data_IF_302350853061
#
_entry.id   IF_302350853061
#
_cell.length_a   1.000
_cell.length_b   1.000
_cell.length_c   1.000
_cell.angle_alpha   90.00
_cell.angle_beta   90.00
_cell.angle_gamma   90.00
#
_symmetry.space_group_name_H-M   'P 1'
#
loop_
_entity.id
_entity.type
_entity.pdbx_description
1 polymer ?
#
# COMPACT_ATOMS: atom_id res chain seq x y z
N UNK A 1 33.91 -0.82 -15.19
CA UNK A 1 32.97 -1.43 -14.78
C UNK A 1 32.94 -2.95 -14.50
N UNK A 2 31.93 -3.27 -13.50
CA UNK A 2 32.19 -4.88 -13.28
C UNK A 2 31.00 -5.51 -14.28
N UNK A 3 31.33 -6.76 -15.10
CA UNK A 3 30.63 -7.41 -15.65
C UNK A 3 29.75 -8.20 -15.04
N UNK A 4 28.23 -7.77 -15.14
CA UNK A 4 26.98 -8.68 -14.51
C UNK A 4 26.73 -9.84 -15.09
N UNK A 5 26.89 -10.85 -14.34
CA UNK A 5 26.83 -12.77 -14.51
C UNK A 5 24.99 -12.42 -14.59
N UNK A 6 24.73 -13.71 -15.04
CA UNK A 6 23.24 -14.27 -14.44
C UNK A 6 23.14 -14.60 -13.35
N UNK A 7 23.54 -14.39 -11.79
CA UNK A 7 23.66 -14.28 -10.63
C UNK A 7 23.06 -13.18 -10.11
N UNK A 8 23.88 -12.02 -11.07
CA UNK A 8 23.44 -11.10 -10.90
C UNK A 8 22.19 -10.19 -11.08
N UNK A 9 21.88 -10.76 -12.68
CA UNK A 9 20.67 -10.06 -12.60
C UNK A 9 19.46 -11.21 -11.68
N UNK A 10 19.30 -12.30 -11.28
CA UNK A 10 18.37 -12.42 -10.44
C UNK A 10 18.18 -12.23 -9.30
N UNK A 11 19.54 -11.38 -8.76
CA UNK A 11 19.76 -10.26 -7.64
C UNK A 11 18.77 -9.03 -7.83
N UNK A 12 19.21 -8.89 -8.80
CA UNK A 12 18.58 -7.48 -9.71
C UNK A 12 17.46 -7.55 -9.79
N UNK A 13 17.02 -8.07 -10.32
CA UNK A 13 15.44 -8.41 -10.39
C UNK A 13 14.42 -8.67 -9.25
N UNK A 14 14.90 -9.65 -8.48
CA UNK A 14 14.64 -9.69 -7.32
C UNK A 14 14.58 -8.40 -6.39
N UNK A 15 15.56 -7.67 -6.00
CA UNK A 15 15.40 -6.63 -5.06
C UNK A 15 14.78 -5.57 -6.23
N UNK A 16 14.56 -5.36 -7.28
CA UNK A 16 14.13 -4.26 -7.95
C UNK A 16 12.49 -4.60 -8.28
N UNK A 17 12.17 -6.09 -8.42
CA UNK A 17 10.54 -6.21 -7.96
C UNK A 17 10.02 -5.82 -6.25
N UNK A 18 10.78 -5.91 -5.58
CA UNK A 18 10.43 -6.11 -4.41
C UNK A 18 10.00 -4.53 -3.76
N UNK A 19 11.13 -3.67 -4.19
CA UNK A 19 11.47 -2.48 -4.00
C UNK A 19 9.72 -1.64 -4.72
N UNK A 20 9.69 -2.15 -6.00
CA UNK A 20 8.55 -2.07 -6.92
C UNK A 20 7.49 -1.96 -6.24
N UNK A 21 7.18 -3.25 -6.02
CA UNK A 21 6.08 -3.60 -5.18
C UNK A 21 5.28 -2.49 -3.84
N UNK A 22 6.45 -2.64 -3.21
CA UNK A 22 6.62 -1.91 -1.69
C UNK A 22 6.16 -0.45 -2.06
N UNK A 23 6.84 0.01 -2.97
CA UNK A 23 6.90 1.70 -3.33
C UNK A 23 5.38 1.62 -4.01
N UNK A 24 4.70 0.55 -4.33
CA UNK A 24 3.10 1.03 -5.17
C UNK A 24 2.46 1.17 -3.56
N UNK A 25 2.51 0.27 -3.21
CA UNK A 25 1.57 0.07 -2.02
C UNK A 25 1.54 1.41 -1.14
N UNK A 26 2.97 1.78 -0.81
CA UNK A 26 3.32 2.83 -0.36
C UNK A 26 2.69 4.04 -0.75
N UNK A 27 2.73 3.94 -1.72
CA UNK A 27 2.07 4.72 -3.11
C UNK A 27 0.58 5.35 -2.82
N UNK A 28 0.01 4.21 -3.52
CA UNK A 28 -1.37 4.26 -3.14
C UNK A 28 -1.80 4.42 -1.74
N UNK A 29 -1.85 3.74 -0.77
CA UNK A 29 -2.17 4.23 0.45
C UNK A 29 -1.82 5.67 0.96
N UNK A 30 -0.86 6.09 0.48
CA UNK A 30 -0.50 7.64 1.63
C UNK A 30 -1.06 8.38 0.11
N UNK A 31 -0.89 8.07 -1.10
CA UNK A 31 -2.26 8.84 -1.89
C UNK A 31 -3.84 8.95 -1.34
N UNK A 32 -4.17 7.59 -0.65
CA UNK A 32 -5.60 7.86 0.33
C UNK A 32 -5.84 8.69 1.26
N UNK A 33 -4.56 8.60 2.41
CA UNK A 33 -4.22 9.43 3.31
C UNK A 33 -4.41 10.60 3.39
N UNK A 34 -3.69 11.30 2.21
CA UNK A 34 -3.70 12.26 1.86
C UNK A 34 -4.58 12.97 1.25
N UNK A 35 -5.49 12.57 0.95
CA UNK A 35 -7.50 12.96 0.48
C UNK A 35 -7.85 13.55 1.67
N UNK A 36 -7.86 12.73 3.02
CA UNK A 36 -8.25 13.22 4.04
C UNK A 36 -7.10 13.32 5.27
N UNK A 37 -7.09 14.44 5.25
CA UNK A 37 -5.77 15.37 6.09
C UNK A 37 -6.55 15.45 7.40
N UNK A 38 -7.43 15.63 7.74
CA UNK A 38 -8.37 15.94 9.19
C UNK A 38 -8.05 14.17 9.37
N UNK A 39 -8.96 13.46 9.11
CA UNK A 39 -8.76 11.95 9.33
C UNK A 39 -7.93 11.46 9.63
N UNK A 40 -6.44 11.74 9.12
CA UNK A 40 -5.30 11.03 9.30
C UNK A 40 -4.61 11.68 10.91
N UNK A 41 -5.07 13.64 10.56
CA UNK A 41 -4.66 14.26 12.06
C UNK A 41 -5.35 12.79 13.58
N UNK A 42 -6.40 12.65 13.31
CA UNK A 42 -7.08 12.15 14.36
C UNK A 42 -6.85 11.04 14.80
N UNK A 43 -6.71 10.12 13.42
CA UNK A 43 -5.95 8.73 13.63
C UNK A 43 -4.23 8.59 14.49
N UNK A 44 -3.74 9.41 13.76
CA UNK A 44 -2.28 9.87 14.11
C UNK A 44 -2.75 10.35 16.01
N UNK A 45 -3.64 10.99 16.34
CA UNK A 45 -3.78 11.24 17.89
C UNK A 45 -4.25 9.97 18.64
N UNK A 46 -4.87 9.29 18.25
CA UNK A 46 -5.56 8.45 18.94
C UNK A 46 -4.34 6.93 18.62
N UNK A 47 -3.46 7.05 17.62
CA UNK A 47 -2.43 5.95 17.69
C UNK A 47 -0.78 6.22 18.77
N UNK A 48 -1.26 7.63 18.68
CA UNK A 48 0.01 7.85 19.93
C UNK A 48 -0.08 7.83 21.68
N UNK A 49 -1.38 7.71 21.68
CA UNK A 49 -1.83 7.48 22.51
C UNK A 49 -1.75 5.46 23.17
N UNK A 50 -1.69 5.11 21.92
CA UNK A 50 -1.75 3.41 21.91
C UNK A 50 -0.04 3.01 22.54
N UNK A 51 0.10 1.88 22.99
CA UNK A 51 1.35 1.59 23.62
C UNK A 51 2.12 0.68 22.48
N UNK A 52 1.58 0.47 21.51
CA UNK A 52 2.09 -0.99 20.48
C UNK A 52 2.15 0.18 19.40
N UNK A 53 3.27 0.41 18.80
CA UNK A 53 3.36 0.39 17.38
C UNK A 53 3.03 -0.89 16.50
N UNK A 54 2.49 -0.81 15.36
CA UNK A 54 2.22 -1.78 14.84
C UNK A 54 3.00 -2.89 14.23
N UNK A 55 4.55 -2.54 13.85
CA UNK A 55 5.60 -3.11 13.73
C UNK A 55 6.65 -3.16 15.06
N UNK A 56 6.11 -4.87 15.69
CA UNK A 56 7.11 -4.71 16.88
C UNK A 56 7.84 -6.45 16.64
N UNK A 57 8.85 -6.05 15.33
CA UNK A 57 9.96 -7.25 14.96
C UNK A 57 10.89 -6.92 16.40
N UNK A 58 10.17 -7.14 17.35
CA UNK A 58 11.26 -7.39 18.60
C UNK A 58 12.47 -5.93 18.90
N UNK A 59 12.08 -4.72 18.69
CA UNK A 59 12.59 -3.38 19.13
C UNK A 59 13.70 -3.31 18.53
N UNK A 60 14.41 -4.08 17.36
CA UNK A 60 15.68 -3.65 16.90
C UNK A 60 15.72 -3.36 15.60
N UNK A 61 14.84 -1.54 15.47
CA UNK A 61 15.12 -0.82 14.50
C UNK A 61 16.21 -0.02 14.79
N UNK A 62 17.55 -0.17 13.59
CA UNK A 62 17.24 -0.17 12.03
C UNK A 62 17.17 -1.71 12.07
N UNK A 63 16.57 -2.14 11.01
CA UNK A 63 16.43 -3.36 10.19
C UNK A 63 18.35 -4.32 10.21
N UNK A 64 18.45 -5.00 10.60
CA UNK A 64 19.63 -5.62 10.39
C UNK A 64 19.71 -7.00 9.32
N UNK A 65 20.88 -7.24 8.78
CA UNK A 65 20.42 -8.69 8.20
C UNK A 65 20.57 -9.99 9.23
N UNK A 66 20.40 -10.04 10.22
CA UNK A 66 20.42 -10.82 10.64
C UNK A 66 18.37 -11.08 11.03
N UNK A 67 17.85 -9.87 10.93
CA UNK A 67 16.56 -9.69 11.42
C UNK A 67 15.83 -9.36 10.09
N UNK A 68 16.50 -9.48 9.17
CA UNK A 68 15.57 -8.84 7.39
C UNK A 68 14.42 -9.67 7.69
N UNK A 69 14.74 -11.32 7.43
CA UNK A 69 13.36 -11.91 7.16
C UNK A 69 12.41 -12.11 7.73
N UNK A 70 12.70 -11.47 9.31
CA UNK A 70 11.44 -11.69 10.15
C UNK A 70 10.75 -10.39 10.02
N UNK A 71 11.36 -9.41 9.75
CA UNK A 71 10.80 -7.90 9.32
C UNK A 71 9.86 -7.79 7.87
N UNK A 72 10.52 -8.88 6.95
CA UNK A 72 10.25 -8.75 5.44
C UNK A 72 8.86 -9.88 5.18
N UNK A 73 8.55 -10.89 6.04
CA UNK A 73 7.31 -11.77 6.37
C UNK A 73 6.58 -10.73 7.13
N UNK A 74 6.85 -10.11 8.44
CA UNK A 74 5.69 -9.01 8.91
C UNK A 74 5.11 -8.18 7.85
N UNK A 75 5.73 -7.43 7.32
CA UNK A 75 5.54 -6.45 6.72
C UNK A 75 4.58 -7.10 5.37
N UNK A 76 5.22 -8.24 4.40
CA UNK A 76 4.34 -9.14 3.63
C UNK A 76 3.03 -9.12 4.11
N UNK A 77 2.91 -10.04 5.40
CA UNK A 77 1.60 -9.89 6.06
C UNK A 77 0.64 -8.67 5.91
N UNK A 78 1.24 -7.64 6.65
CA UNK A 78 0.68 -6.16 7.02
C UNK A 78 -0.11 -6.24 5.80
N UNK A 79 0.88 -5.66 4.68
CA UNK A 79 0.74 -5.15 3.33
C UNK A 79 -0.12 -6.04 2.93
N UNK A 80 -0.69 -7.18 3.26
CA UNK A 80 -1.63 -8.44 1.95
C UNK A 80 -2.80 -8.09 2.30
N UNK A 81 -3.30 -6.96 3.59
CA UNK A 81 -4.50 -7.46 4.14
C UNK A 81 -5.43 -6.48 3.29
N UNK A 82 -6.80 -6.44 3.53
CA UNK A 82 -7.66 -5.28 2.85
C UNK A 82 -7.46 -3.90 3.69
N UNK A 83 -7.22 -2.61 3.44
CA UNK A 83 -7.49 -1.76 4.25
C UNK A 83 -8.92 -1.29 4.06
N UNK A 84 -9.67 -1.69 5.20
CA UNK A 84 -10.87 -1.17 5.50
C UNK A 84 -11.18 -0.22 6.55
N UNK A 85 -10.59 0.61 7.11
CA UNK A 85 -10.23 1.78 7.99
C UNK A 85 -8.97 2.66 7.47
N UNK A 86 -8.96 3.89 7.92
CA UNK A 86 -7.68 5.17 8.12
C UNK A 86 -6.79 4.18 8.50
N UNK A 87 -6.84 3.62 9.59
CA UNK A 87 -5.96 3.00 10.75
C UNK A 87 -5.50 1.86 10.19
N UNK A 88 -6.01 1.03 9.08
CA UNK A 88 -5.48 -0.09 8.68
C UNK A 88 -4.66 0.75 7.45
N UNK A 89 -4.84 1.79 6.67
CA UNK A 89 -4.32 2.56 5.52
C UNK A 89 -2.41 2.70 6.00
N UNK A 90 -3.21 3.46 7.16
CA UNK A 90 -2.13 4.07 7.80
C UNK A 90 -0.68 2.90 8.45
N UNK A 91 -1.06 1.55 8.67
CA UNK A 91 -0.55 0.37 8.89
C UNK A 91 0.39 -0.06 7.86
N UNK A 92 -0.77 -0.43 7.03
CA UNK A 92 -0.41 -0.99 5.45
C UNK A 92 0.87 0.40 5.05
N UNK A 93 1.00 1.52 5.37
CA UNK A 93 1.96 2.28 4.72
C UNK A 93 3.22 2.62 5.54
N UNK A 94 3.22 2.28 6.83
CA UNK A 94 4.09 2.12 7.43
C UNK A 94 4.84 0.70 7.57
N UNK A 95 4.61 -0.55 7.09
CA UNK A 95 4.67 -1.79 6.58
C UNK A 95 5.84 -1.45 5.43
N UNK A 96 5.06 -1.10 4.07
CA UNK A 96 5.39 -0.76 2.87
C UNK A 96 6.81 -0.12 3.34
N UNK A 97 6.74 0.98 4.10
CA UNK A 97 8.07 2.38 4.69
C UNK A 97 8.87 1.21 4.68
N UNK A 98 8.57 0.54 6.03
CA UNK A 98 9.25 -0.67 6.34
C UNK A 98 9.99 -1.63 5.69
N UNK A 99 9.27 -2.18 4.48
CA UNK A 99 9.78 -2.96 3.44
C UNK A 99 10.79 -2.63 2.70
N UNK A 100 10.66 -1.47 2.14
CA UNK A 100 11.55 -0.34 1.66
C UNK A 100 13.01 0.14 2.65
N UNK A 101 12.82 0.16 3.45
CA UNK A 101 13.96 0.46 4.42
C UNK A 101 14.91 -0.97 4.62
N UNK A 102 14.36 -2.03 5.23
CA UNK A 102 15.10 -3.36 4.96
C UNK A 102 15.65 -3.74 2.80
N UNK A 103 14.69 -3.30 2.39
CA UNK A 103 15.71 -3.34 0.89
C UNK A 103 16.70 -2.50 0.98
N UNK A 104 16.51 -1.04 1.48
CA UNK A 104 17.87 -0.45 1.10
C UNK A 104 18.83 -0.47 2.14
N UNK A 105 18.50 -0.32 3.57
CA UNK A 105 19.34 -0.70 4.46
C UNK A 105 20.03 -2.20 4.37
N UNK A 106 19.28 -3.54 3.63
CA UNK A 106 19.86 -4.54 4.27
C UNK A 106 20.12 -4.98 2.51
N UNK A 107 19.59 -5.25 1.91
CA UNK A 107 19.42 -5.85 0.21
C UNK A 107 20.75 -5.01 -0.31
N UNK A 108 20.64 -3.84 -0.71
CA UNK A 108 21.28 -2.87 -1.61
C UNK A 108 22.40 -2.77 -1.21
N UNK A 109 22.65 -2.70 0.31
CA UNK A 109 23.66 -2.06 1.10
C UNK A 109 25.11 -3.01 1.21
N UNK A 110 24.33 -4.71 0.99
CA UNK A 110 25.05 -5.65 0.93
C UNK A 110 25.88 -5.82 -0.64
N UNK A 111 24.85 -5.13 -1.76
CA UNK A 111 25.27 -5.36 -3.25
C UNK A 111 26.79 -4.41 -3.68
N UNK A 112 27.28 -4.70 -4.57
CA UNK A 112 28.29 -4.29 -4.81
C UNK A 112 27.78 -2.11 -5.55
N UNK A 113 28.43 -1.43 -6.12
CA UNK A 113 28.19 -0.37 -6.64
C UNK A 113 27.20 0.14 -7.79
N UNK A 114 27.77 -0.90 -8.47
CA UNK A 114 27.46 -1.30 -9.77
C UNK A 114 26.23 -2.03 -10.10
N UNK A 115 25.51 -3.15 -9.01
CA UNK A 115 25.06 -3.71 -9.09
C UNK A 115 23.45 -3.32 -8.12
N UNK A 116 23.81 -2.39 -7.48
CA UNK A 116 22.74 -1.07 -6.98
C UNK A 116 22.62 -0.50 -7.72
N UNK A 117 23.20 -0.26 -8.80
CA UNK A 117 23.18 1.31 -10.13
C UNK A 117 22.16 0.59 -10.98
N UNK A 118 22.52 -1.14 -11.03
CA UNK A 118 21.56 -1.41 -12.09
C UNK A 118 19.99 -1.71 -11.51
N UNK A 119 19.79 -2.29 -10.13
CA UNK A 119 18.73 -2.48 -9.03
C UNK A 119 18.05 -1.19 -9.36
N UNK A 120 18.70 -0.14 -9.17
CA UNK A 120 17.58 1.35 -9.20
C UNK A 120 17.19 1.69 -10.50
N UNK A 121 18.09 0.80 -12.07
CA UNK A 121 17.68 1.66 -12.92
C UNK A 121 15.79 0.23 -13.73
N UNK A 122 16.58 -0.68 -12.81
CA UNK A 122 15.00 -1.55 -12.79
C UNK A 122 14.15 -1.40 -12.46
N UNK A 123 14.30 -0.91 -11.13
CA UNK A 123 13.19 -0.43 -10.57
C UNK A 123 12.53 0.56 -11.38
N UNK A 124 13.22 1.41 -12.00
CA UNK A 124 12.90 2.87 -12.90
C UNK A 124 11.96 2.34 -13.74
N UNK A 125 12.28 1.32 -14.84
CA UNK A 125 11.64 0.94 -15.57
C UNK A 125 10.75 0.19 -15.31
N UNK A 126 10.81 -1.04 -14.61
CA UNK A 126 9.37 -1.59 -13.99
C UNK A 126 8.33 -0.74 -13.62
N UNK A 127 8.68 0.61 -12.75
CA UNK A 127 7.61 1.72 -12.44
C UNK A 127 7.16 2.53 -13.56
N UNK A 128 7.59 2.73 -14.66
CA UNK A 128 7.34 2.98 -15.98
C UNK A 128 6.23 2.61 -16.41
N UNK A 129 6.54 1.12 -16.69
CA UNK A 129 5.37 0.02 -16.78
C UNK A 129 3.89 0.19 -16.22
N UNK A 130 4.26 0.49 -14.74
CA UNK A 130 2.80 1.14 -13.97
C UNK A 130 2.10 1.99 -14.17
N UNK A 131 3.35 3.52 -14.68
CA UNK A 131 2.37 4.66 -15.21
C UNK A 131 1.87 4.22 -16.25
N UNK A 132 2.64 3.65 -17.24
CA UNK A 132 1.70 3.37 -18.35
C UNK A 132 0.36 2.61 -18.37
N UNK A 133 0.55 1.66 -17.37
CA UNK A 133 -0.80 0.74 -17.35
C UNK A 133 -1.90 1.71 -16.77
N UNK A 134 -1.61 2.30 -15.27
CA UNK A 134 -2.22 3.57 -15.27
C UNK A 134 -3.29 4.39 -16.30
N UNK A 135 -2.54 4.64 -16.96
CA UNK A 135 -2.87 5.79 -18.40
C UNK A 135 -3.64 5.21 -19.11
N UNK A 136 -3.36 4.10 -19.73
CA UNK A 136 -4.59 2.70 -20.48
C UNK A 136 -5.59 2.83 -20.16
N UNK A 137 -5.88 2.50 -18.53
CA UNK A 137 -6.79 2.16 -18.04
C UNK A 137 -7.96 3.30 -18.74
N UNK A 138 -8.68 2.47 -19.02
CA UNK A 138 -9.89 3.70 -19.56
C UNK A 138 -11.03 4.08 -17.84
N UNK A 139 -11.04 5.06 -17.96
CA UNK A 139 -11.64 5.55 -17.00
C UNK A 139 -13.14 4.78 -16.98
N UNK A 140 -13.39 4.12 -16.34
CA UNK A 140 -15.06 3.45 -16.47
C UNK A 140 -15.57 4.89 -15.98
N UNK A 141 -16.34 5.89 -17.27
CA UNK A 141 -17.37 6.25 -16.57
C UNK A 141 -18.52 5.64 -15.65
N UNK A 142 -18.91 6.84 -14.23
CA UNK A 142 -19.10 6.39 -13.42
C UNK A 142 -20.60 5.72 -14.08
N UNK A 143 -21.23 4.57 -13.94
CA UNK A 143 -22.65 4.07 -14.16
C UNK A 143 -23.49 5.59 -14.56
N UNK A 144 -23.94 5.63 -15.61
CA UNK A 144 -24.91 6.55 -15.67
C UNK A 144 -26.12 5.79 -15.40
N UNK A 145 -26.65 6.60 -14.39
CA UNK A 145 -27.99 6.43 -13.78
C UNK A 145 -28.62 7.34 -14.28
N UNK A 146 -29.26 7.02 -14.99
CA UNK A 146 -30.40 7.99 -15.40
C UNK A 146 -31.15 8.48 -14.18
N UNK A 147 -31.39 9.17 -14.15
CA UNK A 147 -32.58 10.25 -13.15
C UNK A 147 -34.04 9.44 -12.78
N UNK A 148 -34.04 8.74 -14.06
CA UNK A 148 -35.42 7.69 -13.90
C UNK A 148 -34.95 6.28 -12.86
N UNK A 149 -34.04 5.89 -12.42
CA UNK A 149 -33.46 4.64 -11.78
C UNK A 149 -33.46 4.91 -10.07
N UNK A 150 -32.59 6.63 -10.07
CA UNK A 150 -32.50 7.23 -9.15
C UNK A 150 -33.97 7.82 -8.35
N UNK A 151 -35.06 8.22 -9.15
CA UNK A 151 -36.54 8.03 -9.08
C UNK A 151 -37.08 6.89 -8.99
N UNK A 152 -36.87 5.75 -9.17
CA UNK A 152 -37.55 4.92 -9.34
C UNK A 152 -37.18 3.48 -7.68
N UNK A 153 -35.47 4.24 -7.42
CA UNK A 153 -34.88 3.62 -5.95
C UNK A 153 -35.52 4.59 -4.99
N UNK A 154 -35.57 6.15 -4.86
CA UNK A 154 -36.36 7.01 -3.66
C UNK A 154 -37.58 6.54 -3.55
N UNK A 155 -38.41 6.34 -4.78
CA UNK A 155 -39.87 5.54 -4.65
C UNK A 155 -39.98 4.06 -3.94
N UNK A 156 -39.02 3.35 -4.14
CA UNK A 156 -38.98 2.19 -3.47
C UNK A 156 -38.72 1.95 -1.73
N UNK A 157 -38.04 3.08 -1.73
CA UNK A 157 -37.48 3.45 -0.44
C UNK A 157 -38.53 4.05 0.62
N UNK A 158 -39.10 4.93 -0.19
CA UNK A 158 -40.38 5.57 0.36
C UNK A 158 -41.68 4.68 0.65
N UNK A 159 -41.68 4.07 0.04
CA UNK A 159 -42.82 2.88 0.04
C UNK A 159 -42.44 1.75 1.33
N UNK A 160 -41.10 1.17 1.44
CA UNK A 160 -40.63 0.49 2.31
C UNK A 160 -41.00 1.34 3.38
N UNK A 161 -40.54 2.34 3.79
CA UNK A 161 -40.78 3.31 5.06
C UNK A 161 -42.14 3.79 5.78
N UNK A 162 -43.33 3.75 4.66
CA UNK A 162 -44.56 4.30 4.90
C UNK A 162 -45.24 2.86 5.23
N UNK A 163 -44.55 1.48 4.82
CA UNK A 163 -45.02 0.12 5.42
C UNK A 163 -44.91 -0.24 6.41
N UNK A 164 -43.82 0.56 7.46
CA UNK A 164 -43.50 0.27 8.51
C UNK A 164 -43.67 1.32 9.87
N UNK A 165 -45.01 2.15 9.41
CA UNK A 165 -45.61 2.83 10.41
C UNK A 165 -47.41 2.47 10.48
N UNK A 166 -47.81 1.69 11.62
CA UNK A 166 -48.28 1.41 12.67
C UNK A 166 -49.23 0.09 12.39
N UNK A 167 -50.21 -0.43 13.53
CA UNK A 167 -50.08 0.18 14.80
C UNK A 167 -49.49 -0.75 16.25
N UNK A 168 -49.05 -0.81 17.38
CA UNK A 168 -49.72 -0.55 18.47
C UNK A 168 -51.12 -1.38 18.62
N UNK A 169 -50.66 -2.12 19.83
CA UNK A 169 -51.59 -2.20 21.13
C UNK A 169 -50.75 -3.26 21.83
#
# INVERSE_FOLDING_TARGET
>A
MGRITAADEVVIEQIAHNRNKFERIFEEQSAILRADPDGLREVHARISELPHHVIDANKLWPPTPENRDAYMTQVEEICNRPAVSLEDRLEITSAAHTALMCIVMVDMAQQPPHIRTAIVKRNAELARVFCEELRARPTSQPPETTEDEAFAALAQLQRRKASVSLPAS
#
